data_IF_198467497227
#
_entry.id   IF_198467497227
#
_cell.length_a   1.000
_cell.length_b   1.000
_cell.length_c   1.000
_cell.angle_alpha   90.00
_cell.angle_beta   90.00
_cell.angle_gamma   90.00
#
_symmetry.space_group_name_H-M   'P 1'
#
loop_
_entity.id
_entity.type
_entity.pdbx_description
1 polymer ?
#
# COMPACT_ATOMS: atom_id res chain seq x y z
N UNK A 1 49.12 -22.22 -35.22
CA UNK A 1 48.26 -22.35 -34.09
C UNK A 1 48.11 -21.27 -32.83
N UNK A 2 46.57 -20.83 -33.23
CA UNK A 2 46.85 -19.44 -32.41
C UNK A 2 44.91 -19.82 -32.47
N UNK A 3 44.43 -20.27 -30.95
CA UNK A 3 42.79 -20.90 -30.38
C UNK A 3 42.61 -19.54 -29.92
N UNK A 4 41.57 -18.69 -30.47
CA UNK A 4 40.75 -17.80 -30.19
C UNK A 4 39.45 -18.30 -29.40
N UNK A 5 39.88 -18.17 -27.56
CA UNK A 5 38.89 -17.99 -26.87
C UNK A 5 37.59 -17.25 -26.79
N UNK A 6 36.33 -17.41 -27.23
CA UNK A 6 35.21 -16.81 -27.48
C UNK A 6 34.67 -17.40 -25.69
N UNK A 7 34.60 -15.76 -25.49
CA UNK A 7 34.13 -15.68 -23.70
C UNK A 7 32.53 -15.64 -23.79
N UNK A 8 31.96 -16.47 -24.00
CA UNK A 8 30.27 -16.57 -23.84
C UNK A 8 29.42 -15.20 -22.85
N UNK A 9 29.06 -14.44 -22.97
CA UNK A 9 28.75 -12.93 -21.64
C UNK A 9 27.44 -13.73 -21.40
N UNK A 10 27.43 -14.68 -20.79
CA UNK A 10 26.00 -15.16 -20.11
C UNK A 10 25.27 -13.60 -19.40
N UNK A 11 24.29 -12.90 -19.95
CA UNK A 11 24.08 -12.46 -19.03
C UNK A 11 22.61 -13.11 -18.45
N UNK A 12 23.04 -13.15 -17.37
CA UNK A 12 22.14 -13.78 -15.80
C UNK A 12 21.28 -12.69 -15.91
N UNK A 13 20.22 -12.52 -16.42
CA UNK A 13 18.78 -12.04 -15.87
C UNK A 13 18.46 -12.69 -14.52
N UNK A 14 19.17 -11.97 -13.24
CA UNK A 14 19.02 -11.98 -11.89
C UNK A 14 17.43 -10.99 -11.58
N UNK A 15 16.62 -11.57 -12.17
CA UNK A 15 15.25 -11.60 -11.50
C UNK A 15 15.40 -11.61 -10.33
N UNK A 16 15.26 -10.63 -9.68
CA UNK A 16 15.17 -10.28 -8.22
C UNK A 16 13.46 -10.18 -7.95
N UNK A 17 13.07 -11.71 -7.40
CA UNK A 17 11.46 -11.38 -7.21
C UNK A 17 11.50 -10.87 -5.59
N UNK A 18 10.87 -9.76 -6.16
CA UNK A 18 10.84 -8.90 -4.56
C UNK A 18 10.12 -9.61 -3.32
N UNK A 19 10.37 -9.70 -2.28
CA UNK A 19 9.90 -10.91 -1.60
C UNK A 19 8.42 -10.68 -1.37
N UNK A 20 7.72 -11.09 -1.10
CA UNK A 20 6.30 -10.67 -0.17
C UNK A 20 6.60 -10.22 0.94
N UNK A 21 6.88 -10.84 1.94
CA UNK A 21 7.43 -9.83 2.76
C UNK A 21 7.85 -8.92 3.41
N UNK A 22 8.84 -8.49 1.95
CA UNK A 22 9.25 -7.02 2.18
C UNK A 22 8.10 -6.09 1.66
N UNK A 23 6.86 -6.31 0.76
CA UNK A 23 5.99 -5.27 0.81
C UNK A 23 4.90 -4.97 1.42
N UNK A 24 4.39 -6.24 2.28
CA UNK A 24 4.25 -6.21 3.78
C UNK A 24 4.08 -5.05 4.62
N UNK A 25 5.58 -5.23 4.33
CA UNK A 25 6.30 -4.23 5.53
C UNK A 25 6.53 -2.98 5.01
N UNK A 26 6.79 -2.73 3.88
CA UNK A 26 6.94 -1.67 3.32
C UNK A 26 5.47 -0.62 3.73
N UNK A 27 4.51 -1.32 3.02
CA UNK A 27 2.87 -0.99 3.25
C UNK A 27 2.60 -0.61 4.53
N UNK A 28 2.99 -1.24 5.56
CA UNK A 28 2.42 -1.65 6.89
C UNK A 28 3.33 -0.26 8.01
N UNK A 29 4.71 -0.44 6.82
CA UNK A 29 5.47 0.74 7.41
C UNK A 29 5.50 2.03 7.04
N UNK A 30 4.80 2.50 5.87
CA UNK A 30 4.45 3.48 5.28
C UNK A 30 2.97 4.37 5.76
N UNK A 31 2.57 3.26 6.14
CA UNK A 31 0.71 3.45 6.62
C UNK A 31 1.47 4.17 8.59
N UNK A 32 2.08 3.39 8.80
CA UNK A 32 2.74 3.48 10.20
C UNK A 32 3.20 4.65 10.79
N UNK A 33 4.20 5.23 9.54
CA UNK A 33 5.41 6.56 9.27
C UNK A 33 4.06 7.89 8.94
N UNK A 34 3.22 8.12 8.44
CA UNK A 34 2.67 8.85 7.97
C UNK A 34 1.56 9.14 8.28
N UNK A 35 0.54 8.10 8.45
CA UNK A 35 -0.69 7.98 9.13
C UNK A 35 -0.75 7.70 10.46
N UNK A 36 -0.56 6.54 10.85
CA UNK A 36 -0.86 6.35 12.37
C UNK A 36 0.24 6.82 13.38
N UNK A 37 1.38 7.89 12.92
CA UNK A 37 2.36 8.71 14.19
C UNK A 37 1.92 9.82 14.20
N UNK A 38 0.59 9.97 13.38
CA UNK A 38 -0.21 11.74 13.22
C UNK A 38 -1.95 11.18 13.69
N UNK A 39 -1.82 10.28 14.70
CA UNK A 39 -3.63 9.65 14.92
C UNK A 39 -3.87 10.78 15.75
N UNK A 40 -3.26 11.47 16.95
CA UNK A 40 -3.36 12.03 18.42
C UNK A 40 -3.18 13.70 17.09
N UNK A 41 -2.64 13.76 16.35
CA UNK A 41 -2.31 15.14 15.46
C UNK A 41 -2.46 15.24 14.05
N UNK A 42 -3.29 15.01 13.21
CA UNK A 42 -3.74 15.04 12.36
C UNK A 42 -3.20 16.23 11.81
N UNK A 43 -3.15 17.59 12.00
CA UNK A 43 -2.42 18.72 10.92
C UNK A 43 -1.51 18.67 10.65
N UNK A 44 -0.30 17.73 11.60
CA UNK A 44 1.13 17.73 11.67
C UNK A 44 1.41 16.86 10.28
N UNK A 45 0.35 16.14 9.63
CA UNK A 45 0.65 14.90 9.04
C UNK A 45 1.33 15.94 7.61
N UNK A 46 0.43 16.23 7.36
CA UNK A 46 0.88 17.09 5.56
C UNK A 46 2.11 17.56 5.60
N UNK A 47 2.33 18.75 6.69
CA UNK A 47 3.64 19.08 7.27
C UNK A 47 4.83 18.55 7.67
N UNK A 48 4.30 17.35 8.03
CA UNK A 48 5.50 16.25 8.00
C UNK A 48 6.21 15.85 6.62
N UNK A 49 5.22 15.25 5.27
CA UNK A 49 5.08 15.12 3.93
C UNK A 49 6.36 16.16 3.65
N UNK A 50 5.46 17.31 3.51
CA UNK A 50 6.13 18.08 3.22
C UNK A 50 7.61 18.78 2.92
N UNK A 51 7.78 18.46 4.42
CA UNK A 51 9.37 18.84 4.89
C UNK A 51 10.11 17.67 4.61
N UNK A 52 9.46 16.63 4.18
CA UNK A 52 10.38 15.48 4.13
C UNK A 52 10.59 15.08 2.49
N UNK A 53 10.07 16.41 1.66
CA UNK A 53 10.27 16.96 -0.09
C UNK A 53 9.56 15.79 -0.60
N UNK A 54 8.19 14.84 -0.07
CA UNK A 54 7.68 14.61 -0.91
C UNK A 54 6.61 15.01 -1.77
N UNK A 55 6.44 14.59 -2.94
CA UNK A 55 5.28 15.43 -4.10
C UNK A 55 4.25 14.97 -3.94
N UNK A 56 3.37 15.58 -3.96
CA UNK A 56 1.67 15.82 -4.35
C UNK A 56 1.79 14.65 -5.64
N UNK A 57 0.59 14.36 -5.77
CA UNK A 57 0.53 13.92 -7.18
C UNK A 57 -0.19 14.95 -7.62
N UNK A 58 0.42 15.32 -9.24
CA UNK A 58 -0.51 16.49 -9.81
C UNK A 58 -2.17 16.22 -10.67
N UNK A 59 -2.41 14.98 -10.39
CA UNK A 59 -3.56 14.68 -10.56
C UNK A 59 -4.85 14.32 -9.50
N UNK A 60 -3.86 14.22 -8.20
CA UNK A 60 -4.82 13.80 -7.13
C UNK A 60 -3.86 15.05 -5.73
N UNK A 61 -4.03 16.10 -6.24
CA UNK A 61 -3.46 17.28 -5.39
C UNK A 61 -3.71 16.93 -3.41
N UNK A 62 -4.47 16.19 -3.66
CA UNK A 62 -4.16 15.58 -1.73
C UNK A 62 -3.41 14.63 -1.20
N UNK A 63 -3.05 13.57 -2.38
CA UNK A 63 -2.16 12.11 -2.08
C UNK A 63 -0.85 12.80 -2.51
N UNK A 64 0.23 11.70 -1.47
CA UNK A 64 1.49 12.20 -1.70
C UNK A 64 2.19 11.14 -2.16
N UNK A 65 2.82 10.68 -3.21
CA UNK A 65 3.15 9.46 -4.07
C UNK A 65 4.89 9.01 -3.00
N UNK A 66 4.77 7.90 -2.95
CA UNK A 66 6.26 7.08 -2.18
C UNK A 66 6.80 6.21 -2.99
N UNK A 67 7.62 6.35 -3.83
CA UNK A 67 8.14 5.52 -4.56
C UNK A 67 9.38 4.12 -3.56
N UNK A 68 9.13 3.11 -3.74
CA UNK A 68 9.79 1.87 -3.38
C UNK A 68 9.93 1.00 -4.42
N UNK A 69 11.32 1.22 -4.81
CA UNK A 69 11.62 0.35 -6.13
C UNK A 69 10.64 0.99 -7.21
N UNK A 70 10.11 0.23 -8.10
CA UNK A 70 8.75 -0.13 -8.72
C UNK A 70 7.74 0.07 -8.10
N UNK A 71 7.60 0.31 -7.26
CA UNK A 71 5.80 -0.08 -6.47
C UNK A 71 5.67 1.45 -6.29
N UNK A 72 4.48 1.75 -6.38
CA UNK A 72 4.01 3.60 -6.19
C UNK A 72 3.31 3.13 -4.96
N UNK A 73 3.46 4.11 -4.10
CA UNK A 73 2.26 3.89 -2.86
C UNK A 73 2.02 5.56 -2.33
N UNK A 74 0.57 5.56 -2.35
CA UNK A 74 0.28 6.96 -2.05
C UNK A 74 -0.65 7.00 -0.55
N UNK A 75 0.28 8.34 0.07
CA UNK A 75 -0.32 8.69 1.35
C UNK A 75 -1.38 9.95 1.42
N UNK A 76 -2.66 9.37 1.89
CA UNK A 76 -3.47 11.19 1.25
C UNK A 76 -3.62 11.10 3.34
N UNK A 77 -3.70 12.30 3.66
CA UNK A 77 -3.87 12.90 5.02
C UNK A 77 -4.95 13.63 4.75
N UNK A 78 -6.39 13.80 5.21
CA UNK A 78 -7.36 14.85 5.42
C UNK A 78 -7.63 15.04 6.68
N UNK A 79 -8.59 16.12 7.08
CA UNK A 79 -8.74 16.46 8.31
C UNK A 79 -9.89 15.82 9.04
N UNK A 80 -10.27 14.63 8.67
CA UNK A 80 -11.10 13.54 9.28
C UNK A 80 -10.32 12.35 9.37
N UNK A 81 -9.27 11.87 8.13
CA UNK A 81 -8.81 10.30 8.38
C UNK A 81 -7.37 10.68 7.57
N UNK A 82 -6.81 9.24 7.38
CA UNK A 82 -5.72 9.31 6.43
C UNK A 82 -5.62 8.33 5.73
N UNK A 83 -5.43 7.69 4.26
CA UNK A 83 -5.13 6.76 3.61
C UNK A 83 -3.98 6.42 3.53
N UNK A 84 -3.88 4.88 3.40
CA UNK A 84 -2.61 4.08 2.45
C UNK A 84 -2.86 3.36 1.59
N UNK A 85 -2.20 3.69 0.35
CA UNK A 85 -2.98 3.19 -1.13
C UNK A 85 -1.87 2.57 -1.78
N UNK A 86 -2.18 1.10 -2.61
CA UNK A 86 -1.72 0.48 -3.48
C UNK A 86 -1.95 -0.68 -4.21
N UNK A 87 -1.28 -0.46 -5.19
CA UNK A 87 -1.90 -1.46 -6.37
C UNK A 87 -1.93 -3.07 -5.80
N UNK A 88 -2.13 -4.19 -5.78
CA UNK A 88 -1.92 -5.15 -4.69
C UNK A 88 -1.20 -6.04 -5.89
N UNK A 89 -1.40 -5.80 -7.45
CA UNK A 89 -0.84 -6.51 -8.26
C UNK A 89 -0.11 -5.56 -9.51
N UNK A 90 1.17 -6.18 -9.46
CA UNK A 90 2.12 -5.06 -10.27
C UNK A 90 2.74 -5.74 -11.60
N UNK A 91 3.33 -5.55 -12.68
CA UNK A 91 3.61 -6.69 -13.45
C UNK A 91 4.88 -7.68 -12.91
N UNK A 92 5.28 -7.63 -11.69
CA UNK A 92 6.16 -8.37 -10.51
C UNK A 92 5.73 -9.48 -10.10
N UNK A 93 4.19 -9.40 -9.96
CA UNK A 93 3.48 -10.33 -9.63
C UNK A 93 2.62 -9.46 -8.26
N UNK A 94 2.03 -10.31 -7.73
CA UNK A 94 1.32 -10.01 -6.53
C UNK A 94 2.13 -9.37 -5.35
N UNK A 95 1.91 -8.58 -4.85
CA UNK A 95 2.60 -7.85 -3.34
C UNK A 95 2.74 -9.08 -2.33
N UNK A 96 0.98 -9.24 -1.77
CA UNK A 96 0.79 -9.71 -0.68
C UNK A 96 -0.68 -9.91 -0.93
N UNK A 97 -0.91 -11.14 0.05
CA UNK A 97 -2.29 -11.41 0.31
C UNK A 97 -3.66 -10.21 1.10
N UNK A 98 -4.60 -10.46 1.11
CA UNK A 98 -5.22 -10.28 1.95
C UNK A 98 -5.06 -10.65 3.54
N UNK A 99 -4.87 -12.24 3.51
CA UNK A 99 -4.49 -12.66 4.53
C UNK A 99 -3.18 -12.28 5.50
N UNK A 100 -2.16 -11.71 4.21
CA UNK A 100 -1.02 -11.11 4.87
C UNK A 100 -0.99 -9.68 5.34
N UNK A 101 -1.63 -9.22 4.61
CA UNK A 101 -1.63 -7.80 4.89
C UNK A 101 -2.46 -7.63 6.27
N UNK A 102 -3.70 -8.65 6.52
CA UNK A 102 -4.93 -8.01 7.34
C UNK A 102 -3.87 -8.78 8.95
N UNK A 103 -3.22 -9.66 8.92
CA UNK A 103 -2.61 -10.65 9.43
C UNK A 103 -1.09 -9.35 10.73
N UNK A 104 -0.50 -8.40 9.66
CA UNK A 104 0.67 -7.51 9.59
C UNK A 104 -0.10 -6.38 10.34
N UNK A 105 -1.19 -5.76 10.10
CA UNK A 105 -2.01 -4.79 10.17
C UNK A 105 -2.55 -5.04 11.49
N UNK A 106 -3.44 -5.86 11.98
CA UNK A 106 -3.71 -6.72 13.31
C UNK A 106 -2.64 -6.39 14.05
N UNK A 107 -1.72 -6.81 13.67
CA UNK A 107 -0.25 -7.32 14.94
C UNK A 107 0.07 -6.24 15.47
N UNK A 108 0.24 -5.06 14.31
CA UNK A 108 1.42 -4.17 13.87
C UNK A 108 0.57 -2.85 15.11
N UNK A 109 -1.18 -2.61 14.44
CA UNK A 109 -1.46 -1.31 15.57
C UNK A 109 -2.59 -1.71 16.27
N UNK A 110 -2.23 -3.42 16.16
CA UNK A 110 -3.24 -3.75 17.75
C UNK A 110 -4.93 -3.43 17.34
N UNK A 111 -4.93 -3.79 16.32
CA UNK A 111 -6.23 -4.02 15.80
C UNK A 111 -7.39 -5.35 15.92
N UNK A 112 -8.76 -5.03 16.36
CA UNK A 112 -9.57 -6.07 16.50
C UNK A 112 -10.54 -5.48 15.83
N UNK A 113 -11.30 -6.60 14.80
CA UNK A 113 -11.80 -6.74 13.49
C UNK A 113 -13.38 -6.84 14.18
N UNK A 114 -14.10 -5.71 13.93
CA UNK A 114 -15.19 -5.51 13.97
C UNK A 114 -16.22 -6.04 13.28
N UNK A 115 -16.17 -6.02 11.53
CA UNK A 115 -17.54 -6.37 10.59
C UNK A 115 -16.34 -6.97 9.35
N UNK A 116 -17.01 -7.40 8.61
CA UNK A 116 -16.41 -7.76 6.88
C UNK A 116 -17.78 -7.91 6.58
N UNK A 117 -17.74 -6.97 5.03
CA UNK A 117 -18.73 -6.88 3.97
C UNK A 117 -17.97 -6.91 2.51
N UNK A 118 -18.90 -7.42 1.74
CA UNK A 118 -18.24 -7.39 -0.10
C UNK A 118 -19.26 -5.99 -0.35
N UNK A 119 -19.08 -5.37 -1.69
CA UNK A 119 -19.14 -4.71 -2.77
C UNK A 119 -18.62 -4.61 -3.72
N UNK A 120 -19.23 -4.22 -4.82
CA UNK A 120 -18.56 -3.49 -5.99
C UNK A 120 -18.27 -2.52 -6.34
N UNK A 121 -17.00 -1.66 -7.32
CA UNK A 121 -16.97 -0.85 -7.54
C UNK A 121 -16.20 -0.48 -8.57
N UNK A 122 -16.31 0.27 -9.20
CA UNK A 122 -15.57 0.47 -10.33
C UNK A 122 -13.79 0.70 -10.07
N UNK A 123 -13.57 0.05 -11.00
CA UNK A 123 -11.32 -0.03 -10.78
C UNK A 123 -11.72 0.55 -11.95
N UNK A 124 -9.93 1.59 -12.14
CA UNK A 124 -9.40 2.57 -12.88
C UNK A 124 -9.63 2.12 -14.64
N UNK A 125 -9.76 0.54 -15.05
CA UNK A 125 -9.97 0.08 -15.98
C UNK A 125 -11.22 -0.18 -16.51
N UNK A 126 -12.42 0.74 -15.28
CA UNK A 126 -13.84 1.00 -15.90
C UNK A 126 -14.37 -0.79 -15.94
N UNK A 127 -14.10 -1.67 -15.03
CA UNK A 127 -14.62 -2.85 -14.59
C UNK A 127 -15.11 -2.67 -13.20
N UNK A 128 -16.27 -3.82 -13.46
CA UNK A 128 -16.53 -3.80 -11.85
C UNK A 128 -15.61 -4.80 -11.13
N UNK A 129 -15.49 -4.59 -9.80
CA UNK A 129 -14.36 -4.92 -8.67
C UNK A 129 -14.90 -5.04 -7.48
N UNK A 130 -14.63 -6.71 -7.33
CA UNK A 130 -15.24 -7.52 -6.10
C UNK A 130 -14.30 -7.03 -4.67
N UNK A 131 -14.76 -5.97 -4.20
CA UNK A 131 -14.45 -5.31 -2.81
C UNK A 131 -14.83 -5.88 -1.58
N UNK A 132 -13.42 -6.63 -0.73
CA UNK A 132 -13.95 -6.86 0.45
C UNK A 132 -13.54 -5.86 1.57
N UNK A 133 -14.34 -5.27 2.20
CA UNK A 133 -14.28 -4.27 3.32
C UNK A 133 -13.93 -4.72 4.39
N UNK A 134 -12.98 -5.04 5.08
CA UNK A 134 -12.99 -5.27 6.94
C UNK A 134 -12.60 -3.93 7.74
N UNK A 135 -13.57 -3.53 8.73
CA UNK A 135 -13.82 -2.64 9.67
C UNK A 135 -12.95 -2.89 11.09
N UNK A 136 -12.12 -1.93 11.89
CA UNK A 136 -11.37 -2.46 12.74
C UNK A 136 -11.58 -1.48 13.84
N UNK A 137 -11.66 -1.48 15.30
CA UNK A 137 -11.10 -0.78 16.06
C UNK A 137 -9.63 -0.93 16.38
N UNK A 138 -8.97 -0.09 16.82
CA UNK A 138 -7.53 0.02 17.54
C UNK A 138 -7.92 0.42 19.36
N UNK A 139 -6.83 0.73 19.65
CA UNK A 139 -5.99 1.59 20.70
C UNK A 139 -6.38 2.66 20.62
N UNK A 140 -7.08 3.14 22.23
CA UNK A 140 -7.67 4.80 22.31
C UNK A 140 -9.18 4.95 20.89
N UNK A 141 -9.69 4.02 20.69
CA UNK A 141 -10.92 3.92 19.95
C UNK A 141 -11.05 4.39 18.62
N UNK A 142 -9.94 4.67 18.20
CA UNK A 142 -9.66 4.88 16.67
C UNK A 142 -10.53 3.94 15.87
N UNK A 143 -10.71 4.27 14.74
CA UNK A 143 -11.31 3.40 13.75
C UNK A 143 -10.61 3.28 12.42
N UNK A 144 -10.53 1.98 11.95
CA UNK A 144 -9.94 1.47 10.43
C UNK A 144 -10.58 0.98 9.96
N UNK A 145 -9.96 0.83 8.14
CA UNK A 145 -11.14 0.17 7.26
C UNK A 145 -9.78 -0.33 6.47
N UNK A 146 -9.81 -1.54 6.28
CA UNK A 146 -9.23 -2.12 5.00
C UNK A 146 -10.36 -2.33 3.88
N UNK A 147 -9.73 -2.35 2.77
CA UNK A 147 -10.57 -2.20 1.44
C UNK A 147 -9.69 -3.23 0.41
N UNK A 148 -10.14 -4.30 -0.01
CA UNK A 148 -8.99 -4.92 -0.34
C UNK A 148 -9.42 -5.62 -1.45
N UNK A 149 -9.11 -5.68 -2.58
CA UNK A 149 -9.95 -5.91 -4.32
C UNK A 149 -9.40 -7.21 -4.11
N UNK A 150 -10.58 -8.00 -4.19
CA UNK A 150 -10.44 -10.16 -4.43
C UNK A 150 -10.01 -10.05 -5.77
N UNK A 151 -10.82 -9.02 -6.88
CA UNK A 151 -10.00 -9.13 -8.57
C UNK A 151 -9.62 -7.77 -8.65
N UNK A 152 -9.23 -7.52 -10.15
CA UNK A 152 -8.64 -6.84 -10.59
C UNK A 152 -7.71 -5.62 -9.91
N UNK A 153 -6.45 -6.38 -9.70
CA UNK A 153 -6.01 -6.06 -7.96
C UNK A 153 -5.12 -5.15 -8.66
N UNK A 154 -4.80 -5.12 -10.16
CA UNK A 154 -3.92 -4.63 -11.18
C UNK A 154 -4.69 -2.95 -11.23
N UNK A 155 -5.90 -2.63 -11.34
CA UNK A 155 -6.55 -1.68 -11.72
C UNK A 155 -7.46 -0.51 -10.47
N UNK A 156 -7.46 -1.75 -9.06
CA UNK A 156 -8.05 -0.75 -8.43
C UNK A 156 -7.02 -1.13 -7.01
N UNK A 157 -6.93 0.72 -6.44
CA UNK A 157 -6.10 -0.24 -5.41
C UNK A 157 -6.49 -0.30 -4.07
N UNK A 158 -6.02 -1.01 -3.22
CA UNK A 158 -5.77 -1.28 -1.80
C UNK A 158 -6.10 -0.04 -0.97
N UNK A 159 -6.79 -0.02 -0.33
CA UNK A 159 -6.85 1.36 0.95
C UNK A 159 -6.73 1.07 2.62
N UNK A 160 -5.78 1.43 2.59
CA UNK A 160 -6.25 1.22 4.53
C UNK A 160 -6.30 2.81 5.10
N UNK A 161 -7.27 2.41 6.05
CA UNK A 161 -7.64 3.94 6.60
C UNK A 161 -7.59 3.91 8.14
N UNK A 162 -6.88 5.16 8.24
CA UNK A 162 -7.58 4.74 9.81
C UNK A 162 -8.24 6.58 10.35
N UNK A 163 -9.44 6.73 10.82
CA UNK A 163 -10.40 7.53 11.44
C UNK A 163 -9.53 8.22 12.57
N UNK A 164 -9.21 9.67 12.08
CA UNK A 164 -8.53 10.18 14.02
C UNK A 164 -9.37 10.74 14.64
#
# INVERSE_FOLDING_TARGET
MKVLYATALLLMSTHVSANQKSHVSDFVNIFKKYCFAFKDNPKAATTFLETRGLRRNPEFNDAYEIMIGEIDYAVTPQDMDCTADVLVRHRVGQLFTLTDISNSLKSTFGLTEVSTRYFQDVALNNRDTKIQQTDYTGRGGHKYRLLYPIDNQDSYYMTFTIDW
#
